data_IF_907208145911
#
_entry.id   IF_907208145911
#
_cell.length_a   1.000
_cell.length_b   1.000
_cell.length_c   1.000
_cell.angle_alpha   90.00
_cell.angle_beta   90.00
_cell.angle_gamma   90.00
#
_symmetry.space_group_name_H-M   'P 1'
#
loop_
_entity.id
_entity.type
_entity.pdbx_description
1 polymer ?
#
# COMPACT_ATOMS: atom_id res chain seq x y z
N UNK A 1 -74.48 21.39 32.91
CA UNK A 1 -73.70 22.58 32.79
C UNK A 1 -72.33 22.44 32.38
N UNK A 2 -72.19 21.55 32.58
CA UNK A 2 -70.58 21.32 32.85
C UNK A 2 -70.33 20.79 30.96
N UNK A 3 -71.34 20.26 30.59
CA UNK A 3 -70.62 19.61 29.38
C UNK A 3 -70.94 21.47 28.36
N UNK A 4 -72.07 22.51 28.55
CA UNK A 4 -71.99 23.48 27.86
C UNK A 4 -70.90 24.84 28.02
N UNK A 5 -69.56 24.25 29.32
CA UNK A 5 -68.87 24.98 29.47
C UNK A 5 -67.55 24.58 28.92
N UNK A 6 -67.65 23.16 28.80
CA UNK A 6 -67.12 22.41 27.95
C UNK A 6 -66.54 22.82 26.63
N UNK A 7 -67.68 22.59 25.87
CA UNK A 7 -67.94 23.30 24.26
C UNK A 7 -67.55 24.82 24.22
N UNK A 8 -67.91 25.38 24.68
CA UNK A 8 -67.76 26.81 24.82
C UNK A 8 -66.28 27.28 24.98
N UNK A 9 -65.89 26.80 25.78
CA UNK A 9 -64.23 26.82 26.27
C UNK A 9 -63.56 26.24 24.87
N UNK A 10 -63.63 24.85 24.52
CA UNK A 10 -63.40 24.24 22.94
C UNK A 10 -63.60 25.27 21.60
N UNK A 11 -64.39 26.34 22.27
CA UNK A 11 -64.94 26.66 21.00
C UNK A 11 -64.01 28.22 20.61
N UNK A 12 -63.37 29.20 21.82
CA UNK A 12 -63.35 29.70 22.37
C UNK A 12 -61.93 29.90 22.20
N UNK A 13 -61.03 28.63 22.41
CA UNK A 13 -59.77 27.84 22.10
C UNK A 13 -59.54 27.71 20.75
N UNK A 14 -60.36 27.05 19.59
CA UNK A 14 -60.52 26.80 18.57
C UNK A 14 -60.57 28.52 17.52
N UNK A 15 -61.45 29.36 18.28
CA UNK A 15 -60.89 30.39 17.35
C UNK A 15 -59.98 31.36 17.56
N UNK A 16 -59.25 31.30 18.86
CA UNK A 16 -58.10 31.58 18.71
C UNK A 16 -56.78 31.36 17.81
N UNK A 17 -56.67 29.67 18.10
CA UNK A 17 -55.79 28.88 17.37
C UNK A 17 -56.40 29.72 15.95
N UNK A 18 -57.44 29.05 15.24
CA UNK A 18 -57.44 29.12 13.96
C UNK A 18 -57.38 30.35 13.54
N UNK A 19 -57.49 31.53 14.31
CA UNK A 19 -57.56 32.90 14.03
C UNK A 19 -55.86 33.43 13.32
N UNK A 20 -55.24 32.67 14.23
CA UNK A 20 -53.48 33.15 14.40
C UNK A 20 -52.82 32.10 13.13
N UNK A 21 -52.61 32.47 11.81
CA UNK A 21 -52.07 31.74 10.64
C UNK A 21 -50.31 32.14 11.14
N UNK A 22 -49.74 31.23 11.02
CA UNK A 22 -49.04 31.13 12.06
C UNK A 22 -47.80 32.45 10.83
N UNK A 23 -47.08 33.03 11.42
CA UNK A 23 -46.33 34.29 10.83
C UNK A 23 -46.16 34.21 9.90
N UNK A 24 -46.34 34.72 8.64
CA UNK A 24 -45.65 35.25 7.57
C UNK A 24 -46.39 34.96 6.18
N UNK A 25 -46.81 35.92 5.02
CA UNK A 25 -47.15 35.57 3.93
C UNK A 25 -45.97 34.46 3.19
N UNK A 26 -46.08 33.43 3.09
CA UNK A 26 -45.56 32.67 2.32
C UNK A 26 -44.65 33.45 1.25
N UNK A 27 -43.42 34.22 1.33
CA UNK A 27 -42.89 34.80 0.17
C UNK A 27 -42.41 33.41 -0.57
N UNK A 28 -42.72 33.76 -1.50
CA UNK A 28 -41.83 32.88 -3.15
C UNK A 28 -41.11 33.44 -3.65
N UNK A 29 -40.13 32.84 -4.47
CA UNK A 29 -38.92 33.10 -4.67
C UNK A 29 -39.53 34.45 -6.33
N UNK A 30 -38.82 35.58 -5.91
CA UNK A 30 -39.52 36.87 -6.54
C UNK A 30 -40.44 37.89 -5.76
N UNK A 31 -40.81 37.99 -5.10
CA UNK A 31 -41.74 38.13 -3.91
C UNK A 31 -41.27 39.18 -3.37
N UNK A 32 -41.90 40.30 -3.37
CA UNK A 32 -40.85 41.76 -2.45
C UNK A 32 -41.86 41.94 -1.08
N UNK A 33 -40.90 42.14 -0.07
CA UNK A 33 -41.15 41.76 1.58
C UNK A 33 -41.61 43.31 2.06
N UNK A 34 -42.80 43.36 2.51
CA UNK A 34 -43.33 44.81 2.81
C UNK A 34 -42.75 45.17 4.15
N UNK A 35 -41.82 44.32 4.80
CA UNK A 35 -40.88 44.58 5.68
C UNK A 35 -39.37 43.89 5.72
N UNK A 36 -38.59 44.79 6.64
CA UNK A 36 -37.45 43.65 6.66
C UNK A 36 -37.73 42.77 7.39
N UNK A 37 -36.63 41.25 7.57
CA UNK A 37 -36.91 40.07 8.50
C UNK A 37 -35.49 39.95 8.71
N UNK A 38 -35.52 39.54 9.93
CA UNK A 38 -34.37 39.52 10.76
C UNK A 38 -34.05 38.13 11.05
N UNK A 39 -32.84 37.48 11.35
CA UNK A 39 -32.85 36.21 12.07
C UNK A 39 -33.44 35.68 12.88
N UNK A 40 -33.78 34.99 13.27
CA UNK A 40 -34.50 34.55 15.12
C UNK A 40 -33.36 34.12 15.60
N UNK A 41 -32.73 33.40 15.19
CA UNK A 41 -31.81 32.22 15.81
C UNK A 41 -30.00 32.09 14.89
N UNK A 42 -28.97 32.10 15.25
CA UNK A 42 -28.04 31.56 15.13
C UNK A 42 -28.04 30.46 14.05
N UNK A 43 -27.67 30.51 13.11
CA UNK A 43 -27.89 29.64 11.69
C UNK A 43 -26.68 29.60 10.42
N UNK A 44 -26.38 28.14 10.68
CA UNK A 44 -25.86 28.05 8.89
C UNK A 44 -26.36 27.39 8.09
N UNK A 45 -25.80 27.86 6.47
CA UNK A 45 -26.56 27.08 5.81
C UNK A 45 -25.34 27.29 4.25
N UNK A 46 -25.45 26.42 3.25
CA UNK A 46 -24.93 25.94 2.45
C UNK A 46 -24.82 27.01 1.30
N UNK A 47 -23.69 27.70 1.04
CA UNK A 47 -24.20 28.87 -0.33
C UNK A 47 -23.68 28.39 -1.58
N UNK A 48 -22.72 26.99 -1.68
CA UNK A 48 -22.66 26.85 -2.66
C UNK A 48 -21.19 26.00 -2.41
N UNK A 49 -20.69 25.11 -3.58
CA UNK A 49 -19.34 24.24 -3.77
C UNK A 49 -18.09 26.13 -3.33
N UNK A 50 -17.06 25.23 -2.43
CA UNK A 50 -16.04 25.62 -2.35
C UNK A 50 -15.30 24.89 -3.60
N UNK A 51 -14.93 25.87 -4.59
CA UNK A 51 -14.00 24.53 -5.39
C UNK A 51 -12.26 24.80 -4.78
N UNK A 52 -12.27 25.55 -4.31
CA UNK A 52 -10.77 25.63 -3.40
C UNK A 52 -10.50 24.72 -2.33
N UNK A 53 -11.12 24.58 -1.73
CA UNK A 53 -10.92 23.94 -0.10
C UNK A 53 -11.54 22.60 -0.71
N UNK A 54 -12.63 21.95 -1.84
CA UNK A 54 -12.66 20.49 -2.40
C UNK A 54 -11.54 20.18 -3.40
N UNK A 55 -11.22 21.16 -4.44
CA UNK A 55 -9.73 20.49 -5.11
C UNK A 55 -8.80 20.09 -3.83
N UNK A 56 -8.61 21.01 -2.91
CA UNK A 56 -7.48 20.83 -1.68
C UNK A 56 -7.42 19.65 -1.03
N UNK A 57 -8.86 19.34 -0.98
CA UNK A 57 -9.19 18.34 -0.09
C UNK A 57 -8.97 16.81 -0.73
N UNK A 58 -9.42 17.06 -2.41
CA UNK A 58 -9.34 16.04 -3.38
C UNK A 58 -7.86 15.49 -3.68
N UNK A 59 -6.91 16.53 -3.51
CA UNK A 59 -5.24 16.44 -3.26
C UNK A 59 -4.94 15.61 -2.31
N UNK A 60 -5.42 15.88 -1.08
CA UNK A 60 -4.97 15.41 0.50
C UNK A 60 -5.45 14.09 0.45
N UNK A 61 -6.73 13.54 -0.49
CA UNK A 61 -7.13 12.16 -0.29
C UNK A 61 -6.27 11.45 -1.51
N UNK A 62 -5.52 11.87 -2.30
CA UNK A 62 -4.87 11.61 -3.48
C UNK A 62 -3.13 11.08 -2.84
N UNK A 63 -2.98 11.88 -2.18
CA UNK A 63 -1.57 12.26 -1.72
C UNK A 63 -1.33 10.89 -0.43
N UNK A 64 -2.66 10.77 0.91
CA UNK A 64 -2.52 10.10 1.45
C UNK A 64 -2.67 8.36 0.86
N UNK A 65 -2.81 7.65 -0.25
CA UNK A 65 -2.97 6.66 -1.01
C UNK A 65 -1.14 6.14 -0.70
N UNK A 66 -1.13 5.54 -0.25
CA UNK A 66 -0.08 4.16 -0.19
C UNK A 66 0.64 4.34 -1.86
N UNK A 67 1.71 4.24 -1.77
CA UNK A 67 2.21 3.86 -3.03
C UNK A 67 2.25 1.93 -3.30
N UNK A 68 1.87 1.63 -4.53
CA UNK A 68 1.96 0.49 -4.79
C UNK A 68 3.35 -0.33 -5.32
N UNK A 69 3.80 -1.11 -4.59
CA UNK A 69 4.83 -2.09 -5.20
C UNK A 69 4.46 -3.20 -5.31
N UNK A 70 4.97 -4.24 -6.27
CA UNK A 70 4.80 -5.45 -6.87
C UNK A 70 5.77 -6.07 -6.41
N UNK A 71 5.72 -7.50 -5.31
CA UNK A 71 6.75 -8.28 -5.68
C UNK A 71 6.76 -9.59 -6.78
N UNK A 72 7.88 -10.70 -6.58
CA UNK A 72 7.43 -12.03 -7.31
C UNK A 72 7.71 -11.69 -9.10
N UNK A 73 7.10 -12.12 -9.76
CA UNK A 73 7.37 -12.53 -11.13
C UNK A 73 8.65 -12.48 -11.58
N UNK A 74 8.83 -11.76 -12.78
CA UNK A 74 9.83 -12.21 -14.04
C UNK A 74 11.27 -12.85 -13.35
N UNK A 75 11.40 -11.19 -12.22
CA UNK A 75 12.81 -10.98 -11.64
C UNK A 75 12.90 -12.34 -10.59
N UNK A 76 12.13 -12.96 -9.99
CA UNK A 76 12.13 -13.73 -9.05
C UNK A 76 12.30 -14.94 -9.63
N UNK A 77 11.38 -15.16 -10.66
CA UNK A 77 11.71 -16.46 -11.13
C UNK A 77 12.85 -16.78 -12.38
N UNK A 78 13.20 -15.64 -12.49
CA UNK A 78 14.97 -15.60 -13.15
C UNK A 78 15.79 -16.02 -11.97
N UNK A 79 15.80 -15.20 -10.86
CA UNK A 79 16.78 -15.45 -10.29
C UNK A 79 17.10 -17.15 -9.28
N UNK A 80 15.64 -17.50 -9.46
CA UNK A 80 15.23 -18.97 -9.00
C UNK A 80 15.86 -20.35 -10.22
N UNK A 81 15.58 -19.83 -11.01
CA UNK A 81 16.25 -20.43 -12.55
C UNK A 81 17.43 -20.36 -12.54
N UNK A 82 18.25 -19.45 -12.16
CA UNK A 82 19.52 -19.20 -12.13
C UNK A 82 20.09 -20.07 -11.63
N UNK A 83 19.91 -20.13 -10.48
CA UNK A 83 20.38 -20.99 -9.15
C UNK A 83 19.87 -22.66 -9.72
N UNK A 84 18.51 -23.05 -10.29
CA UNK A 84 18.23 -24.00 -10.89
C UNK A 84 19.25 -25.01 -11.73
N UNK A 85 19.88 -23.88 -12.39
CA UNK A 85 20.98 -24.17 -14.26
C UNK A 85 22.28 -23.77 -12.90
N UNK A 86 22.38 -23.73 -12.08
CA UNK A 86 24.04 -23.62 -11.54
C UNK A 86 23.95 -24.90 -10.60
N UNK A 87 23.04 -25.93 -10.49
CA UNK A 87 22.58 -27.00 -9.94
C UNK A 87 22.62 -27.55 -10.70
N UNK A 88 22.15 -27.78 -11.64
CA UNK A 88 22.23 -28.77 -12.55
C UNK A 88 23.63 -29.05 -13.35
N UNK A 89 24.10 -27.29 -13.66
CA UNK A 89 26.21 -27.46 -13.59
C UNK A 89 26.86 -28.25 -12.44
N UNK A 90 25.92 -28.12 -11.92
CA UNK A 90 27.11 -28.91 -10.17
C UNK A 90 26.78 -29.86 -10.44
N UNK A 91 25.48 -30.50 -11.14
CA UNK A 91 25.24 -32.21 -10.67
C UNK A 91 25.57 -32.58 -12.26
N UNK A 92 25.88 -31.92 -13.41
CA UNK A 92 26.19 -32.69 -14.81
C UNK A 92 27.72 -32.82 -13.98
N UNK A 93 28.35 -32.09 -13.57
CA UNK A 93 30.19 -32.03 -13.32
C UNK A 93 30.24 -33.30 -12.05
N UNK A 94 29.46 -33.37 -11.36
CA UNK A 94 29.78 -34.03 -10.58
C UNK A 94 28.97 -35.55 -10.94
N UNK A 95 28.48 -35.92 -11.72
CA UNK A 95 28.64 -37.40 -12.81
C UNK A 95 29.88 -37.36 -13.41
N UNK A 96 30.43 -36.32 -14.12
CA UNK A 96 31.44 -36.72 -14.54
C UNK A 96 32.81 -37.49 -13.52
N UNK A 97 32.76 -37.28 -12.71
CA UNK A 97 33.66 -37.80 -11.49
C UNK A 97 34.88 -38.73 -12.24
N UNK A 98 34.99 -39.21 -13.14
CA UNK A 98 35.79 -39.62 -13.85
C UNK A 98 36.92 -38.84 -14.88
N UNK A 99 36.35 -37.86 -15.51
CA UNK A 99 36.92 -37.46 -16.31
C UNK A 99 37.80 -36.24 -16.00
N UNK A 100 39.10 -36.12 -16.95
CA UNK A 100 40.46 -35.33 -16.45
C UNK A 100 40.20 -33.73 -16.37
N UNK A 101 41.10 -33.64 -15.56
CA UNK A 101 41.33 -32.62 -14.38
C UNK A 101 40.96 -31.40 -15.36
N UNK A 102 41.62 -31.60 -16.73
CA UNK A 102 41.50 -30.05 -17.89
C UNK A 102 39.67 -29.92 -17.88
N UNK A 103 38.93 -31.34 -18.42
CA UNK A 103 37.25 -30.57 -18.62
C UNK A 103 36.57 -30.20 -17.10
N UNK A 104 36.96 -30.45 -16.01
CA UNK A 104 36.72 -29.94 -15.01
C UNK A 104 37.48 -28.45 -14.55
N UNK A 105 38.23 -28.16 -15.33
CA UNK A 105 38.41 -26.37 -15.58
C UNK A 105 37.67 -25.87 -17.02
N UNK A 106 37.24 -26.03 -17.65
CA UNK A 106 36.30 -25.92 -18.99
C UNK A 106 34.68 -25.79 -18.70
N UNK A 107 34.66 -27.11 -17.62
CA UNK A 107 33.18 -27.17 -16.77
C UNK A 107 32.82 -26.16 -15.76
N UNK A 108 34.01 -25.54 -15.21
CA UNK A 108 34.10 -24.80 -14.24
C UNK A 108 33.65 -22.78 -14.77
N UNK A 109 34.17 -22.51 -15.92
CA UNK A 109 34.38 -21.50 -16.76
C UNK A 109 32.82 -21.39 -16.99
N UNK A 110 31.95 -22.71 -17.23
CA UNK A 110 30.73 -22.50 -18.09
C UNK A 110 30.00 -22.39 -16.87
N UNK A 111 30.17 -21.74 -15.81
CA UNK A 111 29.21 -21.77 -14.83
C UNK A 111 28.33 -20.34 -14.62
N UNK A 112 27.00 -20.15 -15.23
CA UNK A 112 26.34 -19.05 -15.06
C UNK A 112 26.58 -18.04 -13.81
N UNK A 113 26.85 -18.28 -12.43
CA UNK A 113 27.14 -17.29 -11.67
C UNK A 113 28.37 -17.34 -11.13
N UNK A 114 29.25 -16.82 -11.25
CA UNK A 114 31.30 -16.65 -10.54
C UNK A 114 30.98 -16.66 -8.87
N UNK A 115 31.26 -17.65 -8.36
CA UNK A 115 32.04 -18.22 -7.51
C UNK A 115 33.43 -18.21 -7.21
N UNK A 116 33.59 -18.42 -5.81
CA UNK A 116 34.99 -18.77 -5.91
C UNK A 116 35.21 -19.97 -5.94
N UNK A 117 36.41 -20.51 -6.20
CA UNK A 117 36.51 -22.04 -6.37
C UNK A 117 36.42 -23.12 -5.11
N UNK A 118 37.16 -22.41 -4.61
CA UNK A 118 36.59 -22.84 -3.01
C UNK A 118 35.48 -23.16 -2.63
N UNK A 119 34.11 -22.78 -3.31
CA UNK A 119 33.06 -22.80 -2.93
C UNK A 119 32.25 -23.57 -4.01
N UNK A 120 32.91 -23.36 -5.58
CA UNK A 120 33.14 -25.15 -6.21
C UNK A 120 32.79 -25.70 -6.03
N UNK A 121 34.67 -26.10 -4.98
CA UNK A 121 34.59 -27.79 -4.80
C UNK A 121 33.93 -27.95 -3.56
N UNK A 122 33.40 -27.15 -2.72
CA UNK A 122 32.40 -27.25 -1.58
C UNK A 122 31.20 -27.98 -2.27
N UNK A 123 30.74 -27.10 -3.01
CA UNK A 123 29.49 -27.86 -3.89
C UNK A 123 29.84 -29.23 -4.77
N UNK A 124 30.72 -29.58 -5.38
CA UNK A 124 31.05 -31.25 -6.33
C UNK A 124 31.11 -32.00 -4.96
N UNK A 125 31.98 -31.47 -3.37
CA UNK A 125 32.15 -32.58 -2.57
C UNK A 125 30.88 -32.76 -2.13
N UNK A 126 29.68 -32.22 -1.97
CA UNK A 126 28.28 -32.55 -1.04
C UNK A 126 27.60 -33.55 -1.84
N UNK A 127 27.19 -34.19 -1.19
CA UNK A 127 26.48 -35.70 -1.10
C UNK A 127 25.30 -35.72 -1.68
N UNK A 128 24.92 -34.48 -1.57
CA UNK A 128 23.12 -34.54 -1.54
C UNK A 128 22.63 -32.99 -2.22
N UNK A 129 23.25 -32.99 -3.30
CA UNK A 129 23.58 -31.66 -4.63
C UNK A 129 21.97 -31.55 -4.94
N UNK A 130 20.99 -32.17 -4.86
CA UNK A 130 19.55 -32.19 -4.80
C UNK A 130 18.82 -31.43 -3.84
N UNK A 131 19.32 -31.73 -2.64
CA UNK A 131 18.97 -31.65 -1.62
C UNK A 131 19.51 -29.93 -0.76
N UNK A 132 20.30 -30.01 -1.30
CA UNK A 132 21.16 -28.54 -0.80
C UNK A 132 20.29 -27.55 -2.11
N UNK A 133 19.98 -27.96 -3.62
CA UNK A 133 19.70 -27.15 -4.12
C UNK A 133 18.19 -26.58 -3.98
N UNK A 134 17.34 -27.73 -3.15
CA UNK A 134 15.98 -27.33 -2.88
C UNK A 134 15.67 -26.49 -1.74
N UNK A 135 16.82 -27.05 -0.55
CA UNK A 135 16.66 -25.68 0.51
C UNK A 135 17.56 -24.29 0.31
N UNK A 136 18.37 -24.65 -0.85
CA UNK A 136 18.84 -22.96 -0.95
C UNK A 136 18.14 -22.29 -2.29
N UNK A 137 16.75 -22.73 -2.37
CA UNK A 137 15.55 -22.43 -3.58
C UNK A 137 14.64 -22.06 -2.51
N UNK A 138 14.40 -22.43 -1.55
CA UNK A 138 13.45 -22.15 -0.63
C UNK A 138 13.83 -21.22 0.18
N UNK A 139 14.75 -20.99 0.46
CA UNK A 139 15.36 -20.12 1.46
C UNK A 139 15.36 -18.63 0.80
N UNK A 140 15.93 -18.78 -0.26
CA UNK A 140 16.23 -17.70 -1.66
C UNK A 140 14.07 -16.66 -1.69
N UNK A 141 13.59 -18.10 -2.04
CA UNK A 141 11.95 -17.78 -1.94
C UNK A 141 11.52 -17.52 -0.55
N UNK A 142 11.78 -17.45 0.30
CA UNK A 142 11.25 -16.92 1.31
C UNK A 142 11.70 -15.46 1.71
N UNK A 143 13.08 -15.34 1.26
CA UNK A 143 13.84 -13.57 1.48
C UNK A 143 12.89 -13.15 -0.08
N UNK A 144 13.02 -13.45 -1.60
CA UNK A 144 12.28 -12.88 -2.22
C UNK A 144 10.73 -12.60 -1.82
N UNK A 145 10.03 -13.69 -1.04
CA UNK A 145 8.38 -13.29 -0.68
C UNK A 145 8.74 -12.32 0.25
N UNK A 146 9.31 -11.71 0.56
CA UNK A 146 9.42 -10.22 1.51
C UNK A 146 9.22 -9.16 0.61
N UNK A 147 9.74 -9.30 -0.22
CA UNK A 147 10.58 -8.23 -1.30
C UNK A 147 11.66 -7.71 -0.56
N UNK A 148 12.51 -7.58 -1.81
CA UNK A 148 13.88 -7.18 -1.33
C UNK A 148 14.11 -5.95 -1.87
N UNK A 149 14.24 -4.41 -0.92
CA UNK A 149 14.72 -2.84 -1.88
C UNK A 149 16.36 -2.90 -1.28
N UNK A 150 16.24 -1.62 -2.44
CA UNK A 150 17.71 -0.93 -2.61
C UNK A 150 17.52 0.23 -1.38
N UNK A 151 19.00 0.56 -0.91
CA UNK A 151 19.16 1.22 0.50
C UNK A 151 18.52 2.84 -0.06
N UNK A 152 18.75 2.46 -1.05
CA UNK A 152 18.13 4.53 -1.78
C UNK A 152 16.67 4.60 -2.10
N UNK A 153 16.38 3.03 -2.13
CA UNK A 153 14.49 3.18 -2.28
C UNK A 153 14.04 3.42 -0.83
N UNK A 154 14.53 2.51 0.23
CA UNK A 154 13.95 2.62 1.60
C UNK A 154 14.13 4.00 2.25
N UNK A 155 15.29 4.92 2.11
CA UNK A 155 15.88 6.00 2.29
C UNK A 155 14.66 6.90 1.86
N UNK A 156 14.75 6.84 0.46
CA UNK A 156 12.98 7.93 -0.11
C UNK A 156 12.23 7.76 -0.05
N UNK A 157 11.82 6.72 1.04
CA UNK A 157 10.47 5.98 1.37
C UNK A 157 10.32 6.98 2.61
N UNK A 158 11.11 6.92 3.16
CA UNK A 158 11.30 7.14 4.61
C UNK A 158 11.35 8.94 4.31
N UNK A 159 12.06 9.29 4.13
CA UNK A 159 11.99 10.90 3.60
C UNK A 159 10.96 11.44 3.05
N UNK A 160 10.11 10.70 2.41
CA UNK A 160 8.56 11.09 1.56
C UNK A 160 7.68 11.06 2.96
N UNK A 161 7.81 10.98 4.32
CA UNK A 161 7.28 11.16 5.63
C UNK A 161 6.11 9.80 5.89
N UNK A 162 5.76 8.99 4.42
CA UNK A 162 5.12 7.78 4.79
C UNK A 162 5.87 6.73 5.43
N UNK A 163 4.75 6.28 6.44
CA UNK A 163 5.34 4.95 7.13
C UNK A 163 4.81 3.40 6.84
N UNK A 164 3.88 3.64 5.77
CA UNK A 164 3.74 2.20 5.42
C UNK A 164 3.53 2.15 3.67
N UNK A 165 3.62 0.88 3.15
CA UNK A 165 3.39 1.18 1.72
C UNK A 165 2.61 -0.39 1.06
N UNK A 166 1.74 -0.86 0.10
CA UNK A 166 0.64 -1.57 -0.25
C UNK A 166 2.05 -2.61 -1.15
N UNK A 167 2.10 -3.41 -0.45
CA UNK A 167 3.26 -4.65 -1.40
C UNK A 167 1.79 -5.77 -1.77
N UNK A 168 2.13 -5.49 -3.38
CA UNK A 168 0.95 -6.62 -4.23
C UNK A 168 2.30 -7.92 -4.27
N UNK A 169 1.87 -9.10 -4.06
CA UNK A 169 2.21 -10.00 -4.91
C UNK A 169 1.72 -10.56 -6.21
N UNK A 170 2.57 -10.52 -7.14
CA UNK A 170 2.29 -10.84 -8.01
C UNK A 170 1.60 -12.76 -8.53
N UNK A 171 2.48 -13.40 -7.67
CA UNK A 171 1.89 -14.94 -7.78
C UNK A 171 0.97 -15.40 -7.11
N UNK A 172 0.36 -14.57 -6.01
CA UNK A 172 -0.62 -15.22 -5.25
C UNK A 172 -1.58 -13.88 -5.46
N UNK A 173 -1.50 -12.79 -6.21
CA UNK A 173 -2.34 -11.95 -6.25
C UNK A 173 -3.01 -10.97 -4.89
N UNK A 174 -2.27 -11.50 -3.58
CA UNK A 174 -2.83 -11.02 -1.99
C UNK A 174 -2.11 -9.44 -2.20
N UNK A 175 -2.45 -8.70 -1.62
CA UNK A 175 -2.19 -7.48 -1.38
C UNK A 175 -2.04 -7.16 0.11
N UNK A 176 -0.59 -6.73 0.97
CA UNK A 176 -0.78 -6.17 2.38
C UNK A 176 0.19 -4.98 2.77
N UNK A 177 -0.30 -4.26 3.16
CA UNK A 177 0.42 -2.97 3.98
C UNK A 177 1.67 -3.22 4.82
N UNK A 178 2.64 -3.17 4.77
CA UNK A 178 3.55 -3.13 5.31
C UNK A 178 4.26 -1.90 5.44
N UNK A 179 4.81 -2.19 6.82
CA UNK A 179 5.59 -0.49 6.85
C UNK A 179 7.06 -0.84 6.13
N UNK A 180 7.24 0.61 6.23
CA UNK A 180 8.63 0.96 5.76
C UNK A 180 9.56 0.57 6.59
N UNK A 181 9.62 0.31 7.78
CA UNK A 181 10.61 -0.33 8.50
C UNK A 181 11.24 -1.73 8.43
N UNK A 182 10.09 -2.57 8.41
CA UNK A 182 9.97 -3.70 8.08
C UNK A 182 10.71 -4.28 6.44
N UNK A 183 10.89 -3.02 5.61
CA UNK A 183 11.49 -3.50 4.30
C UNK A 183 13.09 -4.13 4.36
N UNK A 184 13.17 -5.36 3.14
CA UNK A 184 14.45 -6.06 3.22
C UNK A 184 15.10 -5.34 2.37
N UNK A 185 16.28 -4.65 3.14
CA UNK A 185 17.16 -4.06 2.30
C UNK A 185 18.10 -5.46 1.94
N UNK A 186 18.92 -5.00 0.76
CA UNK A 186 20.12 -6.14 0.32
C UNK A 186 21.02 -6.57 1.60
N UNK A 187 21.30 -5.63 1.88
CA UNK A 187 22.16 -5.70 3.22
C UNK A 187 21.90 -6.39 4.37
N UNK A 188 19.88 -6.11 4.84
CA UNK A 188 20.02 -7.06 5.69
C UNK A 188 19.34 -8.17 5.65
N UNK A 189 19.05 -8.81 4.09
CA UNK A 189 19.01 -9.31 3.61
C UNK A 189 19.90 -10.56 3.32
N UNK A 190 21.34 -10.26 3.36
CA UNK A 190 22.40 -10.94 3.79
C UNK A 190 23.40 -11.11 4.78
N UNK A 191 22.69 -10.81 6.02
CA UNK A 191 22.87 -11.04 7.34
C UNK A 191 21.77 -11.82 7.44
N UNK A 192 20.50 -12.09 7.82
CA UNK A 192 19.01 -12.86 7.99
C UNK A 192 19.78 -14.15 7.39
N UNK A 193 19.84 -13.85 5.80
CA UNK A 193 20.73 -15.21 4.80
C UNK A 193 21.68 -16.33 5.78
N UNK A 194 22.90 -15.25 6.04
CA UNK A 194 23.97 -16.01 7.00
C UNK A 194 23.06 -16.62 7.84
N UNK A 195 22.44 -15.88 9.04
CA UNK A 195 22.01 -16.85 10.34
C UNK A 195 21.19 -17.97 10.05
N UNK A 196 20.15 -17.75 8.59
CA UNK A 196 19.50 -18.90 8.33
C UNK A 196 20.35 -20.29 7.72
N UNK A 197 21.37 -20.14 7.47
CA UNK A 197 21.97 -21.15 6.49
C UNK A 197 23.09 -21.64 7.59
N UNK A 198 23.20 -20.79 8.46
CA UNK A 198 23.94 -21.41 9.69
C UNK A 198 23.25 -22.74 10.56
N UNK A 199 21.85 -22.14 10.60
CA UNK A 199 20.85 -23.16 10.46
C UNK A 199 20.52 -24.87 10.01
N UNK A 200 20.53 -24.17 8.34
CA UNK A 200 20.07 -25.63 7.63
C UNK A 200 21.05 -26.37 7.43
N UNK A 201 22.25 -25.83 7.55
CA UNK A 201 23.55 -26.84 7.36
C UNK A 201 24.47 -26.96 8.49
N UNK A 202 24.02 -27.02 9.62
CA UNK A 202 25.00 -27.27 10.58
C UNK A 202 26.02 -28.19 10.48
N UNK A 203 26.09 -29.24 10.07
CA UNK A 203 27.58 -30.13 10.07
C UNK A 203 28.84 -29.53 9.04
N UNK A 204 28.18 -29.18 7.79
CA UNK A 204 29.02 -28.64 7.02
C UNK A 204 29.24 -27.31 6.31
N UNK A 205 30.68 -26.90 6.80
CA UNK A 205 31.36 -25.79 7.33
C UNK A 205 31.54 -25.00 6.04
N UNK A 206 31.91 -25.77 5.17
CA UNK A 206 32.21 -25.59 3.76
C UNK A 206 31.12 -24.98 2.86
N UNK A 207 30.40 -26.25 2.94
CA UNK A 207 28.55 -25.89 2.26
C UNK A 207 28.18 -25.03 2.51
N UNK A 208 28.31 -24.44 3.86
CA UNK A 208 27.08 -23.14 4.16
C UNK A 208 28.17 -21.87 3.58
N UNK A 209 29.77 -22.01 3.82
CA UNK A 209 30.30 -20.91 3.02
C UNK A 209 29.78 -20.30 1.53
N UNK A 210 29.45 -21.80 0.96
CA UNK A 210 29.06 -21.93 -0.54
C UNK A 210 28.20 -21.57 -0.88
N UNK A 211 26.79 -21.67 -0.06
CA UNK A 211 25.41 -21.30 -0.10
C UNK A 211 25.17 -20.21 0.27
N UNK A 212 26.09 -19.45 1.10
CA UNK A 212 26.32 -18.08 1.48
C UNK A 212 26.32 -17.00 0.29
N UNK A 213 27.42 -17.59 0.08
CA UNK A 213 28.27 -17.10 -1.22
C UNK A 213 27.34 -16.72 -2.66
N UNK A 214 26.85 -17.85 -2.67
CA UNK A 214 25.88 -18.49 -3.87
C UNK A 214 24.56 -17.13 -3.74
N UNK A 215 24.06 -17.57 -2.22
CA UNK A 215 22.66 -16.75 -2.40
C UNK A 215 22.95 -15.22 -2.70
N UNK A 216 23.97 -14.73 -1.80
CA UNK A 216 24.50 -13.10 -1.89
C UNK A 216 25.01 -12.61 -3.35
N UNK A 217 25.25 -13.86 -3.79
CA UNK A 217 25.77 -13.33 -5.90
C UNK A 217 24.15 -13.48 -6.56
N UNK A 218 23.43 -14.28 -6.28
CA UNK A 218 21.82 -14.41 -7.03
C UNK A 218 20.61 -13.33 -6.12
N UNK A 219 21.02 -12.94 -5.14
CA UNK A 219 19.91 -11.94 -4.53
C UNK A 219 20.10 -10.40 -4.97
N UNK A 220 19.14 -10.16 -5.49
CA UNK A 220 18.97 -8.74 -6.36
C UNK A 220 17.58 -7.84 -5.51
N UNK A 221 17.30 -6.90 -5.73
CA UNK A 221 16.02 -5.96 -5.57
C UNK A 221 15.14 -6.50 -6.17
N UNK A 222 13.87 -7.26 -5.51
CA UNK A 222 13.04 -7.47 -6.40
C UNK A 222 11.71 -6.69 -6.38
N UNK A 223 11.93 -5.50 -5.89
CA UNK A 223 10.90 -4.85 -5.13
C UNK A 223 10.27 -3.80 -6.71
N UNK A 224 9.44 -3.93 -6.90
CA UNK A 224 8.95 -2.75 -8.21
C UNK A 224 8.33 -2.16 -8.09
N UNK A 225 8.22 -0.17 -8.47
CA UNK A 225 7.10 0.20 -8.07
C UNK A 225 5.74 0.60 -9.21
N UNK A 226 4.76 0.00 -8.99
CA UNK A 226 3.60 0.04 -9.84
C UNK A 226 3.17 1.19 -9.73
N UNK A 227 3.54 2.15 -10.69
CA UNK A 227 2.95 3.30 -11.03
C UNK A 227 1.67 3.53 -11.63
N UNK A 228 1.45 2.69 -12.45
CA UNK A 228 -0.33 2.51 -13.19
C UNK A 228 -1.47 2.51 -12.21
N UNK A 229 -1.43 1.41 -11.20
CA UNK A 229 -2.16 0.90 -10.40
C UNK A 229 -1.89 2.01 -8.57
N UNK A 230 -0.66 2.90 -8.63
CA UNK A 230 -0.74 3.45 -7.43
C UNK A 230 -1.26 5.17 -8.23
N UNK A 231 -1.18 5.23 -9.41
CA UNK A 231 -1.96 6.25 -10.13
C UNK A 231 -3.70 6.12 -10.16
N UNK A 232 -3.94 4.98 -10.38
CA UNK A 232 -5.26 4.41 -11.02
C UNK A 232 -5.98 4.52 -9.33
N UNK A 233 -5.56 4.34 -8.34
CA UNK A 233 -6.12 4.77 -6.89
C UNK A 233 -5.67 6.23 -5.97
N UNK A 234 -5.06 6.69 -6.63
CA UNK A 234 -4.93 8.13 -6.20
C UNK A 234 -5.88 9.26 -6.91
N UNK A 235 -6.34 8.49 -8.29
CA UNK A 235 -7.61 9.21 -9.03
C UNK A 235 -8.61 8.88 -8.79
N UNK A 236 -8.72 7.39 -8.46
CA UNK A 236 -10.07 7.30 -8.01
C UNK A 236 -10.20 7.53 -5.99
N UNK A 237 -9.40 8.03 -5.38
CA UNK A 237 -9.57 8.77 -3.86
C UNK A 237 -9.88 10.34 -4.15
N UNK A 238 -8.96 11.01 -5.33
CA UNK A 238 -9.49 11.80 -5.69
C UNK A 238 -10.64 12.41 -5.99
N UNK A 239 -11.17 11.56 -7.33
CA UNK A 239 -12.92 11.65 -7.54
C UNK A 239 -13.77 11.33 -6.25
N UNK A 240 -13.12 10.06 -5.53
CA UNK A 240 -14.31 9.69 -4.32
C UNK A 240 -14.73 11.09 -3.38
N UNK A 241 -13.56 12.09 -3.08
CA UNK A 241 -13.39 13.06 -2.39
C UNK A 241 -14.16 13.74 -2.03
N UNK A 242 -15.38 13.90 -0.89
CA UNK A 242 -16.96 14.57 -0.64
C UNK A 242 -16.55 16.27 -0.57
N UNK A 243 -17.08 16.93 -1.62
CA UNK A 243 -17.57 18.29 -1.96
C UNK A 243 -17.42 19.11 -0.62
N UNK A 244 -16.65 20.18 -0.72
CA UNK A 244 -16.56 20.86 0.18
C UNK A 244 -17.38 22.41 0.03
N UNK A 245 -18.61 22.68 0.86
CA UNK A 245 -19.49 23.65 1.04
C UNK A 245 -19.19 25.06 1.50
N UNK A 246 -19.61 26.53 0.86
CA UNK A 246 -18.90 27.48 1.80
C UNK A 246 -20.63 27.50 2.57
N UNK A 247 -20.17 27.75 4.03
CA UNK A 247 -20.67 27.95 4.86
C UNK A 247 -21.01 29.76 5.26
N UNK A 248 -22.26 30.18 5.02
CA UNK A 248 -22.65 31.13 5.89
C UNK A 248 -23.27 31.31 6.89
N UNK A 249 -22.59 31.70 8.28
CA UNK A 249 -22.90 32.03 9.41
C UNK A 249 -23.86 33.00 8.76
N UNK A 250 -25.08 33.10 9.86
CA UNK A 250 -25.98 34.23 9.88
C UNK A 250 -26.54 34.43 11.23
N UNK A 251 -26.22 35.05 11.64
CA UNK A 251 -26.12 35.73 13.75
C UNK A 251 -27.54 36.20 13.79
N UNK A 252 -28.01 35.63 15.10
CA UNK A 252 -29.75 35.85 15.68
C UNK A 252 -29.33 37.50 15.06
N UNK A 253 -30.67 38.06 14.90
CA UNK A 253 -30.76 39.62 14.06
C UNK A 253 -30.28 40.04 13.35
N UNK A 254 -29.15 39.10 12.70
CA UNK A 254 -29.11 39.81 11.19
C UNK A 254 -30.08 40.17 10.39
N UNK A 255 -29.80 40.48 9.43
CA UNK A 255 -30.54 41.03 8.35
C UNK A 255 -30.94 40.17 7.11
N UNK A 256 -32.01 39.11 6.94
CA UNK A 256 -31.90 38.48 5.89
C UNK A 256 -32.76 38.90 4.58
N UNK A 257 -33.80 39.41 5.07
CA UNK A 257 -34.95 39.97 3.62
C UNK A 257 -34.58 41.85 3.68
N UNK A 258 -34.06 42.82 2.82
CA UNK A 258 -34.40 44.05 3.18
C UNK A 258 -36.30 44.31 2.77
N UNK A 259 -36.82 45.33 3.34
CA UNK A 259 -37.61 45.88 2.82
C UNK A 259 -37.60 46.91 1.42
N UNK A 260 -38.37 46.35 0.68
CA UNK A 260 -38.87 46.63 -0.58
C UNK A 260 -40.04 46.44 -1.23
#
# INVERSE_FOLDING_TARGET
RIVLGLVVTASVISAVFIGRKPYGEELKKGDVSPRAIYAPIDFKYQTGIDQERTKLKREKAAEAIDGVYDIGGEVSKNLLKEVDKFFDQVIAIQNLKEAEEEELSKAKSALVISISEANIKAFLADSKPKDTKAKTKDLLNIFLSKGITTSKLEKRLIKSGRSHVMLRNLDTQVEAKVPIENFLTLSKAKKEITSKVQGMFPENRKLRIAVIDLSEKVLESNLQFNEALTNERRKLAYDNSPMQYKEKEVRKEELIITRG
#
